data_IF_875311605005
#
_entry.id   IF_875311605005
#
_cell.length_a   1.000
_cell.length_b   1.000
_cell.length_c   1.000
_cell.angle_alpha   90.00
_cell.angle_beta   90.00
_cell.angle_gamma   90.00
#
_symmetry.space_group_name_H-M   'P 1'
#
loop_
_entity.id
_entity.type
_entity.pdbx_description
1 polymer ?
#
# COMPACT_ATOMS: atom_id res chain seq x y z
N UNK A 1 -22.41 46.57 -34.00
CA UNK A 1 -22.21 45.38 -34.28
C UNK A 1 -20.87 45.02 -33.46
N UNK A 2 -20.94 44.78 -32.09
CA UNK A 2 -19.82 44.79 -31.41
C UNK A 2 -20.05 44.01 -29.92
N UNK A 3 -21.32 44.11 -29.61
CA UNK A 3 -21.61 43.56 -28.26
C UNK A 3 -21.70 41.76 -28.15
N UNK A 4 -22.52 41.48 -29.19
CA UNK A 4 -22.51 40.15 -28.88
C UNK A 4 -21.93 39.23 -28.83
N UNK A 5 -20.39 39.31 -29.50
CA UNK A 5 -19.24 38.13 -29.93
C UNK A 5 -18.43 38.56 -28.96
N UNK A 6 -17.98 39.66 -27.43
CA UNK A 6 -17.44 39.69 -26.19
C UNK A 6 -18.11 39.22 -24.86
N UNK A 7 -19.50 38.78 -25.24
CA UNK A 7 -20.32 38.01 -24.38
C UNK A 7 -19.97 36.44 -24.28
N UNK A 8 -20.31 35.69 -25.73
CA UNK A 8 -19.77 34.38 -26.44
C UNK A 8 -18.50 33.87 -25.72
N UNK A 9 -17.25 34.78 -25.72
CA UNK A 9 -16.00 34.58 -25.68
C UNK A 9 -15.65 34.77 -23.80
N UNK A 10 -16.63 35.33 -23.34
CA UNK A 10 -16.81 34.99 -21.79
C UNK A 10 -17.23 34.11 -21.15
N UNK A 11 -17.94 33.76 -21.56
CA UNK A 11 -18.49 32.00 -21.33
C UNK A 11 -18.08 30.94 -21.93
N UNK A 12 -17.43 31.13 -23.16
CA UNK A 12 -17.01 29.85 -24.32
C UNK A 12 -15.30 29.70 -23.57
N UNK A 13 -14.42 30.69 -23.07
CA UNK A 13 -13.01 30.46 -22.42
C UNK A 13 -13.10 29.27 -21.15
N UNK A 14 -13.70 30.04 -20.21
CA UNK A 14 -13.71 29.03 -19.24
C UNK A 14 -14.17 27.49 -18.72
N UNK A 15 -15.60 27.83 -19.94
CA UNK A 15 -15.92 26.25 -19.93
C UNK A 15 -14.72 25.26 -20.89
N UNK A 16 -14.11 25.37 -21.72
CA UNK A 16 -13.01 25.01 -22.28
C UNK A 16 -11.77 24.98 -21.19
N UNK A 17 -11.60 25.79 -20.75
CA UNK A 17 -10.55 25.47 -20.00
C UNK A 17 -10.61 24.73 -18.38
N UNK A 18 -12.33 24.58 -17.61
CA UNK A 18 -13.11 23.28 -17.05
C UNK A 18 -12.59 21.83 -17.63
N UNK A 19 -12.84 22.08 -19.13
CA UNK A 19 -13.33 20.83 -19.93
C UNK A 19 -11.18 20.25 -19.35
N UNK A 20 -10.53 21.18 -20.12
CA UNK A 20 -9.06 20.70 -20.44
C UNK A 20 -8.56 20.06 -19.04
N UNK A 21 -9.04 20.76 -17.54
CA UNK A 21 -8.30 20.50 -16.45
C UNK A 21 -9.09 19.27 -15.60
N UNK A 22 -10.25 19.01 -16.53
CA UNK A 22 -10.34 17.36 -16.29
C UNK A 22 -10.03 16.00 -17.07
N UNK A 23 -8.77 16.19 -17.80
CA UNK A 23 -8.76 14.89 -18.78
C UNK A 23 -7.53 13.93 -17.73
N UNK A 24 -6.55 14.92 -17.06
CA UNK A 24 -5.99 13.81 -16.17
C UNK A 24 -6.20 13.19 -15.15
N UNK A 25 -7.56 13.36 -14.94
CA UNK A 25 -8.57 12.41 -13.92
C UNK A 25 -8.79 10.78 -14.28
N UNK A 26 -9.20 11.22 -15.78
CA UNK A 26 -9.68 10.08 -16.70
C UNK A 26 -8.22 9.25 -17.51
N UNK A 27 -6.83 9.58 -17.21
CA UNK A 27 -5.90 8.78 -17.81
C UNK A 27 -5.41 8.08 -16.80
N UNK A 28 -5.83 7.73 -15.13
CA UNK A 28 -5.08 7.15 -14.67
C UNK A 28 -5.39 5.60 -15.01
N UNK A 29 -4.25 4.83 -15.18
CA UNK A 29 -4.19 3.49 -15.62
C UNK A 29 -5.04 3.05 -14.98
N UNK A 30 -6.04 2.74 -14.70
CA UNK A 30 -6.85 1.54 -13.81
C UNK A 30 -6.57 0.13 -14.73
N UNK A 31 -5.88 -0.30 -13.73
CA UNK A 31 -5.36 -1.99 -13.87
C UNK A 31 -4.51 -2.35 -14.74
N UNK A 32 -3.68 -1.64 -15.42
CA UNK A 32 -2.61 -1.71 -16.19
C UNK A 32 -1.10 -1.74 -15.13
N UNK A 33 -0.78 -3.51 -15.06
CA UNK A 33 0.47 -3.13 -14.17
C UNK A 33 1.24 -2.22 -14.43
N UNK A 34 2.03 -1.45 -13.31
CA UNK A 34 2.50 -0.45 -13.49
C UNK A 34 4.15 -0.68 -13.54
N UNK A 35 5.02 -0.66 -14.49
CA UNK A 35 6.49 -1.19 -14.34
C UNK A 35 6.86 -1.06 -12.96
N UNK A 36 7.50 -1.82 -11.99
CA UNK A 36 7.50 -1.82 -10.54
C UNK A 36 8.94 -0.46 -11.00
N UNK A 37 8.44 0.05 -9.76
CA UNK A 37 9.40 1.15 -9.35
C UNK A 37 9.81 0.53 -7.98
N UNK A 38 10.78 -0.10 -8.02
CA UNK A 38 11.57 -1.02 -6.94
C UNK A 38 12.97 -0.09 -6.27
N UNK A 39 12.97 0.48 -5.25
CA UNK A 39 14.32 0.27 -4.39
C UNK A 39 15.11 -0.68 -3.89
N UNK A 40 14.62 -1.91 -4.08
CA UNK A 40 15.70 -2.92 -4.15
C UNK A 40 14.81 -4.22 -4.39
N UNK A 41 16.03 -5.28 -4.90
CA UNK A 41 15.28 -6.40 -5.29
C UNK A 41 14.36 -6.65 -6.31
N UNK A 42 13.47 -7.76 -5.78
CA UNK A 42 12.45 -7.90 -6.60
C UNK A 42 11.21 -6.99 -6.46
N UNK A 43 11.14 -6.90 -4.80
CA UNK A 43 9.47 -7.04 -4.30
C UNK A 43 9.60 -5.11 -2.97
N UNK A 44 10.36 -4.61 -3.06
CA UNK A 44 10.86 -3.69 -2.72
C UNK A 44 10.43 -2.62 -3.28
N UNK A 45 9.11 -1.91 -2.99
CA UNK A 45 8.96 -0.92 -3.98
C UNK A 45 7.38 -1.29 -4.09
N UNK A 46 7.11 -0.25 -5.36
CA UNK A 46 5.56 0.00 -5.80
C UNK A 46 5.29 -0.85 -6.98
N UNK A 47 4.29 -1.95 -6.91
CA UNK A 47 4.42 -3.55 -7.65
C UNK A 47 5.73 -4.16 -7.18
N UNK A 48 5.76 -5.13 -8.23
CA UNK A 48 7.12 -6.60 -8.09
C UNK A 48 7.33 -7.06 -9.31
N UNK A 49 8.40 -7.69 -9.52
CA UNK A 49 9.12 -8.50 -10.24
C UNK A 49 8.67 -9.93 -10.25
N UNK A 50 7.12 -10.18 -9.56
CA UNK A 50 6.85 -11.54 -9.18
C UNK A 50 6.54 -12.07 -10.60
N UNK A 51 7.07 -13.82 -10.61
CA UNK A 51 7.59 -14.53 -9.57
C UNK A 51 8.68 -14.65 -9.36
N UNK A 52 9.65 -13.58 -9.68
CA UNK A 52 11.40 -13.93 -8.96
C UNK A 52 11.55 -14.30 -7.74
N UNK A 53 12.50 -15.06 -7.32
CA UNK A 53 12.71 -15.40 -6.11
C UNK A 53 13.10 -14.22 -5.46
N UNK A 54 13.37 -13.70 -3.90
CA UNK A 54 13.68 -12.77 -3.42
C UNK A 54 15.11 -13.03 -3.25
N UNK A 55 16.24 -11.81 -3.61
CA UNK A 55 17.26 -11.68 -3.59
C UNK A 55 18.15 -11.39 -2.26
N UNK A 56 17.78 -11.41 -0.98
CA UNK A 56 18.24 -11.84 0.46
C UNK A 56 16.72 -10.88 1.29
N UNK A 57 17.27 -11.34 2.33
CA UNK A 57 16.42 -11.11 3.64
C UNK A 57 15.27 -9.77 3.58
N UNK A 58 15.81 -8.53 3.30
CA UNK A 58 15.04 -7.95 2.81
C UNK A 58 14.14 -7.62 1.72
N UNK A 59 14.22 -8.06 0.64
CA UNK A 59 13.61 -8.32 -0.60
C UNK A 59 12.63 -9.48 -0.16
N UNK A 60 12.79 -10.89 0.88
CA UNK A 60 12.02 -11.93 1.03
C UNK A 60 10.98 -11.12 2.11
N UNK A 61 11.54 -10.07 2.98
CA UNK A 61 10.16 -9.28 3.76
C UNK A 61 9.52 -8.77 3.00
N UNK A 62 9.96 -7.95 2.16
CA UNK A 62 8.97 -7.08 0.78
C UNK A 62 7.66 -7.80 0.73
N UNK A 63 8.54 -9.25 0.04
CA UNK A 63 7.47 -10.33 -0.96
C UNK A 63 6.69 -10.60 0.04
N UNK A 64 7.08 -11.14 1.24
CA UNK A 64 5.74 -11.76 2.20
C UNK A 64 4.67 -10.33 2.41
N UNK A 65 5.28 -9.25 2.52
CA UNK A 65 4.21 -7.67 2.21
C UNK A 65 3.26 -7.94 1.26
N UNK A 66 3.57 -7.98 -0.35
CA UNK A 66 2.91 -8.15 -1.11
C UNK A 66 1.98 -9.21 -1.72
N UNK A 67 2.68 -10.11 -0.94
CA UNK A 67 1.67 -11.54 -1.16
C UNK A 67 0.57 -11.62 0.67
N UNK A 68 0.90 -10.52 1.33
CA UNK A 68 -0.21 -10.29 1.97
C UNK A 68 -1.17 -9.18 1.52
N UNK A 69 -1.44 -8.55 0.95
CA UNK A 69 -1.81 -7.36 -0.05
C UNK A 69 -2.96 -8.06 -1.34
N UNK A 70 -4.16 -7.76 -1.24
CA UNK A 70 -4.93 -8.36 -1.84
C UNK A 70 -4.75 -7.38 -3.16
N UNK A 71 -4.86 -8.59 -4.38
CA UNK A 71 -4.47 -8.40 -5.54
C UNK A 71 -5.21 -6.96 -6.24
N UNK A 72 -4.41 -5.54 -6.63
CA UNK A 72 -5.26 -4.60 -6.65
C UNK A 72 -6.03 -3.31 -5.53
N UNK A 73 -5.72 -3.72 -4.38
CA UNK A 73 -6.16 -3.44 -3.12
C UNK A 73 -5.08 -2.83 -2.29
N UNK A 74 -5.37 -1.75 -1.57
CA UNK A 74 -4.34 -1.75 -0.17
C UNK A 74 -4.46 -2.79 0.78
N UNK A 75 -2.79 -2.86 1.35
CA UNK A 75 -2.61 -4.08 2.37
C UNK A 75 -3.97 -3.54 3.57
N UNK A 76 -3.70 -4.67 4.68
CA UNK A 76 -4.09 -4.46 5.88
C UNK A 76 -2.92 -3.65 6.96
N UNK A 77 -3.55 -3.13 8.14
CA UNK A 77 -3.07 -2.81 9.33
C UNK A 77 -1.68 -3.39 9.49
N UNK A 78 -2.44 -4.77 9.85
CA UNK A 78 -1.73 -6.36 9.94
C UNK A 78 -0.45 -6.29 8.87
N UNK A 79 -0.73 -6.43 7.74
CA UNK A 79 0.41 -6.52 6.65
C UNK A 79 1.43 -5.39 7.29
N UNK A 80 1.34 -4.32 7.27
CA UNK A 80 2.24 -2.77 7.30
C UNK A 80 2.75 -3.28 8.46
N UNK A 81 2.34 -3.77 9.71
CA UNK A 81 2.81 -4.05 11.28
C UNK A 81 4.17 -5.25 11.09
N UNK A 82 3.22 -6.09 10.29
CA UNK A 82 4.30 -7.36 9.92
C UNK A 82 5.33 -7.07 8.98
N UNK A 83 5.69 -6.33 8.39
CA UNK A 83 6.30 -5.53 7.63
C UNK A 83 7.65 -4.80 8.24
N UNK A 84 7.30 -3.23 8.82
CA UNK A 84 8.13 -2.88 9.98
C UNK A 84 8.71 -3.98 11.05
N UNK A 85 8.01 -4.83 11.21
CA UNK A 85 8.37 -5.88 12.29
C UNK A 85 9.70 -6.37 11.96
N UNK A 86 9.45 -7.09 10.72
CA UNK A 86 10.23 -7.51 10.07
C UNK A 86 11.55 -7.17 9.63
N UNK A 87 11.70 -6.08 9.08
CA UNK A 87 12.45 -5.46 8.23
C UNK A 87 13.41 -4.66 9.77
N UNK A 88 12.85 -4.02 10.99
CA UNK A 88 12.65 -3.63 11.90
C UNK A 88 14.27 -4.77 12.80
N UNK A 89 14.05 -6.00 12.38
CA UNK A 89 14.80 -7.10 12.52
C UNK A 89 16.31 -7.22 11.74
N UNK A 90 16.20 -6.93 10.47
CA UNK A 90 16.91 -6.81 9.55
C UNK A 90 18.04 -6.03 9.95
N UNK A 91 17.21 -4.91 9.98
CA UNK A 91 18.00 -3.71 10.26
C UNK A 91 19.56 -3.68 11.46
N UNK A 92 18.73 -4.58 12.43
CA UNK A 92 19.57 -4.42 13.86
C UNK A 92 20.68 -5.94 13.92
N UNK A 93 20.23 -6.69 12.31
CA UNK A 93 21.82 -7.86 12.61
C UNK A 93 22.53 -7.55 11.32
N UNK A 94 23.59 -7.90 12.74
CA UNK A 94 24.90 -7.90 12.35
C UNK A 94 25.27 -8.39 11.29
N UNK A 95 24.91 -9.59 11.23
CA UNK A 95 25.54 -10.52 10.30
C UNK A 95 24.81 -10.29 7.97
N UNK A 96 24.34 -8.93 8.53
CA UNK A 96 23.28 -8.49 7.36
C UNK A 96 24.62 -7.22 7.05
N UNK A 97 24.56 -7.41 5.49
CA UNK A 97 25.83 -6.05 4.80
C UNK A 97 24.94 -4.51 5.36
N UNK A 98 25.54 -3.69 5.57
CA UNK A 98 25.27 -2.69 6.50
C UNK A 98 24.52 -1.93 5.29
N UNK A 99 24.46 -1.50 4.01
CA UNK A 99 23.72 -1.14 3.37
C UNK A 99 21.91 -1.64 3.10
N UNK A 100 21.90 -3.21 3.22
CA UNK A 100 21.20 -3.97 3.57
C UNK A 100 20.14 -3.26 5.08
N UNK A 101 21.26 -3.21 5.99
CA UNK A 101 20.70 -2.71 7.22
C UNK A 101 20.29 -1.79 7.22
N UNK A 102 20.99 -0.86 6.63
CA UNK A 102 20.19 0.97 6.59
C UNK A 102 18.95 0.54 5.73
N UNK A 103 18.90 0.27 4.47
CA UNK A 103 17.62 0.51 4.20
C UNK A 103 16.58 -0.06 4.52
N UNK A 104 16.70 -1.55 5.38
CA UNK A 104 15.65 -2.50 6.17
C UNK A 104 14.87 -1.02 7.36
N UNK A 105 16.19 -0.30 7.73
CA UNK A 105 15.74 0.81 8.85
C UNK A 105 14.51 1.80 7.95
N UNK A 106 15.19 2.01 6.90
CA UNK A 106 14.00 2.96 6.06
C UNK A 106 12.78 2.03 5.74
N UNK A 107 12.79 1.05 4.96
CA UNK A 107 11.46 0.54 4.96
C UNK A 107 10.88 0.06 6.31
N UNK A 108 11.51 0.00 7.44
CA UNK A 108 10.67 0.23 8.98
C UNK A 108 10.10 0.97 9.32
N UNK A 109 10.88 2.13 9.27
CA UNK A 109 10.01 3.65 8.81
C UNK A 109 8.66 3.81 7.98
N UNK A 110 9.01 3.39 7.49
CA UNK A 110 8.21 3.76 6.13
C UNK A 110 6.96 2.51 6.18
N UNK A 111 6.99 1.52 6.56
CA UNK A 111 5.82 0.57 6.76
C UNK A 111 4.93 1.10 7.74
N UNK A 112 5.42 1.85 9.02
CA UNK A 112 4.41 2.77 9.93
C UNK A 112 3.60 3.54 9.16
N UNK A 113 3.85 4.57 8.39
CA UNK A 113 2.48 5.58 7.47
C UNK A 113 2.23 5.01 6.31
N UNK A 114 2.92 3.58 5.84
CA UNK A 114 1.91 3.35 4.65
C UNK A 114 0.29 3.29 4.63
N UNK A 115 -0.40 3.36 3.98
CA UNK A 115 -1.99 3.54 3.74
C UNK A 115 -2.25 1.82 3.65
N UNK A 116 -3.34 2.01 4.57
CA UNK A 116 -3.88 0.47 4.31
C UNK A 116 -5.26 0.83 4.36
N UNK A 117 -5.94 -0.28 3.77
CA UNK A 117 -7.72 -0.38 4.16
C UNK A 117 -8.22 -0.50 5.29
N UNK A 118 -8.78 0.36 6.07
CA UNK A 118 -9.67 0.74 7.11
C UNK A 118 -10.28 -0.93 7.55
N UNK A 119 -10.79 -1.28 6.84
CA UNK A 119 -11.94 -2.10 6.33
C UNK A 119 -11.83 -3.87 5.66
N UNK A 120 -9.83 -3.73 5.85
CA UNK A 120 -9.48 -4.82 5.99
C UNK A 120 -9.57 -5.59 6.76
N UNK A 121 -10.20 -7.30 6.62
CA UNK A 121 -10.01 -8.10 7.63
C UNK A 121 -8.99 -7.92 8.35
N UNK A 122 -8.97 -8.54 10.06
CA UNK A 122 -7.47 -8.22 10.45
C UNK A 122 -7.75 -9.60 10.96
N UNK A 123 -6.60 -10.21 9.97
CA UNK A 123 -6.51 -11.73 10.17
C UNK A 123 -5.90 -12.04 11.68
N UNK A 124 -6.39 -12.34 12.40
CA UNK A 124 -5.87 -12.73 13.96
C UNK A 124 -5.64 -14.16 13.64
N UNK A 125 -4.31 -14.85 13.33
CA UNK A 125 -3.82 -16.15 13.78
C UNK A 125 -3.91 -16.25 14.96
N UNK A 126 -5.06 -17.26 15.41
CA UNK A 126 -5.21 -18.07 16.74
C UNK A 126 -4.43 -19.26 16.60
N UNK A 127 -3.58 -19.63 17.78
CA UNK A 127 -2.79 -20.61 18.03
C UNK A 127 -3.73 -21.95 17.95
N UNK A 128 -3.32 -22.90 17.28
CA UNK A 128 -4.86 -24.66 17.46
C UNK A 128 -4.83 -24.66 18.82
N UNK A 129 -3.68 -24.33 19.87
CA UNK A 129 -4.00 -25.07 21.18
C UNK A 129 -5.31 -24.33 21.83
N UNK A 130 -5.65 -22.88 21.10
CA UNK A 130 -6.81 -22.06 21.67
C UNK A 130 -8.02 -22.85 21.29
N UNK A 131 -8.24 -23.65 20.28
CA UNK A 131 -9.78 -23.93 19.85
C UNK A 131 -10.38 -25.08 20.68
N UNK A 132 -9.40 -25.40 21.95
CA UNK A 132 -10.40 -26.56 22.37
C UNK A 132 -11.14 -25.83 23.78
N UNK A 133 -10.49 -24.75 23.91
CA UNK A 133 -11.49 -24.02 25.26
C UNK A 133 -12.69 -22.86 25.32
N UNK A 134 -12.57 -22.81 23.69
CA UNK A 134 -13.54 -21.27 23.78
C UNK A 134 -15.19 -21.69 23.31
N UNK A 135 -15.72 -21.76 24.03
CA UNK A 135 -17.36 -21.98 23.96
C UNK A 135 -18.05 -21.05 22.90
N UNK A 136 -18.67 -21.19 21.89
CA UNK A 136 -19.36 -20.44 20.39
C UNK A 136 -19.47 -18.68 20.82
N UNK A 137 -18.73 -17.95 20.88
CA UNK A 137 -18.61 -16.75 20.59
C UNK A 137 -19.60 -16.04 19.84
N UNK A 138 -20.84 -15.51 20.95
CA UNK A 138 -21.62 -14.85 20.60
C UNK A 138 -21.02 -13.61 19.64
N UNK A 139 -21.79 -13.63 18.81
CA UNK A 139 -21.44 -12.40 17.15
C UNK A 139 -21.08 -10.72 17.98
N UNK A 140 -19.81 -10.25 18.26
CA UNK A 140 -19.33 -9.53 18.77
C UNK A 140 -19.45 -8.48 18.02
N UNK A 141 -20.35 -7.46 17.77
CA UNK A 141 -21.05 -6.27 17.11
C UNK A 141 -19.27 -5.01 17.56
N UNK A 142 -18.97 -4.54 16.30
CA UNK A 142 -17.88 -3.74 16.33
C UNK A 142 -18.25 -2.62 16.41
N UNK A 143 -17.60 -2.05 18.19
CA UNK A 143 -17.93 -0.98 18.86
C UNK A 143 -16.65 0.17 17.98
N UNK A 144 -16.76 1.05 17.36
CA UNK A 144 -15.51 1.83 16.98
C UNK A 144 -15.60 2.91 17.51
N UNK A 145 -14.37 2.75 18.70
CA UNK A 145 -13.96 4.25 18.96
C UNK A 145 -12.97 4.97 18.30
N UNK A 146 -13.36 5.90 18.22
CA UNK A 146 -12.41 7.14 17.48
C UNK A 146 -11.28 7.47 18.67
N UNK A 147 -10.20 7.35 18.61
CA UNK A 147 -9.44 8.69 18.66
C UNK A 147 -8.25 8.75 18.00
#
# INVERSE_FOLDING_TARGET
MGSAQAMTFRIVAPLLLAACLSAPALAQPSGLQQPAALIHGNYCGLGSNAPLPPVDALDAACARHDACTPVGGLPSRACNLRLQWETDRIARDLRQPDDIRALAGFIAAGAAILTFDPNAPVAVRIPASVRYDVPPARVHRAVYRAY
#
